data_IF_050011653799
#
_entry.id   IF_050011653799
#
_cell.length_a   1.000
_cell.length_b   1.000
_cell.length_c   1.000
_cell.angle_alpha   90.00
_cell.angle_beta   90.00
_cell.angle_gamma   90.00
#
_symmetry.space_group_name_H-M   'P 1'
#
loop_
_entity.id
_entity.type
_entity.pdbx_description
1 polymer ?
#
# COMPACT_ATOMS: atom_id res chain seq x y z
N UNK A 1 -59.59 34.91 39.40
CA UNK A 1 -58.11 34.04 39.64
C UNK A 1 -58.28 33.21 37.99
N UNK A 2 -57.50 34.46 37.16
CA UNK A 2 -57.69 33.01 35.00
C UNK A 2 -55.89 33.10 35.18
N UNK A 3 -56.05 31.18 35.08
CA UNK A 3 -54.26 30.81 34.85
C UNK A 3 -54.44 30.32 33.25
N UNK A 4 -53.75 31.41 32.61
CA UNK A 4 -53.63 31.19 31.20
C UNK A 4 -52.34 30.08 31.10
N UNK A 5 -52.43 29.14 30.79
CA UNK A 5 -51.77 28.18 30.12
C UNK A 5 -50.96 28.37 29.09
N UNK A 6 -49.75 28.80 28.21
CA UNK A 6 -49.22 29.06 27.35
C UNK A 6 -48.97 27.20 26.73
N UNK A 7 -49.20 26.80 25.70
CA UNK A 7 -49.14 25.80 25.05
C UNK A 7 -47.76 26.50 23.89
N UNK A 8 -46.49 25.77 24.81
CA UNK A 8 -45.45 26.37 23.33
C UNK A 8 -45.23 24.62 22.35
N UNK A 9 -46.05 25.10 21.59
CA UNK A 9 -45.78 23.72 20.25
C UNK A 9 -44.21 24.19 19.53
N UNK A 10 -43.16 23.16 20.21
CA UNK A 10 -42.05 23.57 19.78
C UNK A 10 -42.02 22.19 18.19
N UNK A 11 -42.12 22.78 17.16
CA UNK A 11 -41.32 22.64 15.99
C UNK A 11 -39.90 22.00 15.60
N UNK A 12 -40.11 20.39 16.00
CA UNK A 12 -38.94 20.00 15.35
C UNK A 12 -38.97 19.84 14.03
N UNK A 13 -38.05 20.72 13.43
CA UNK A 13 -37.39 20.45 12.19
C UNK A 13 -36.64 18.95 11.70
N UNK A 14 -36.83 18.04 11.41
CA UNK A 14 -36.47 17.06 11.35
C UNK A 14 -35.53 17.07 9.69
N UNK A 15 -34.48 17.57 10.41
CA UNK A 15 -33.69 17.77 8.88
C UNK A 15 -33.43 16.40 8.31
N UNK A 16 -33.88 15.54 7.47
CA UNK A 16 -34.13 14.67 6.67
C UNK A 16 -32.20 14.87 5.82
N UNK A 17 -31.31 14.32 6.19
CA UNK A 17 -30.09 14.06 5.88
C UNK A 17 -30.53 13.14 4.50
N UNK A 18 -30.59 13.84 3.36
CA UNK A 18 -30.87 12.22 2.04
C UNK A 18 -29.54 12.15 1.87
N UNK A 19 -29.34 10.45 2.52
CA UNK A 19 -27.97 10.00 1.98
C UNK A 19 -28.03 9.69 0.37
N UNK A 20 -27.05 10.25 -0.10
CA UNK A 20 -27.08 9.86 -1.11
C UNK A 20 -26.34 8.95 -1.69
N UNK A 21 -27.13 7.76 -2.15
CA UNK A 21 -27.10 6.14 -2.62
C UNK A 21 -26.19 6.66 -3.95
N UNK A 22 -24.95 5.58 -3.90
CA UNK A 22 -23.92 4.90 -5.41
C UNK A 22 -24.84 5.32 -6.70
N UNK A 23 -26.35 4.80 -6.44
CA UNK A 23 -27.43 4.88 -7.68
C UNK A 23 -27.52 6.40 -8.25
N UNK A 24 -27.54 7.08 -7.73
CA UNK A 24 -27.62 8.63 -7.43
C UNK A 24 -26.92 9.55 -8.13
N UNK A 25 -25.36 8.60 -7.99
CA UNK A 25 -24.16 9.23 -8.75
C UNK A 25 -23.63 9.63 -10.01
N UNK A 26 -23.80 9.86 -10.66
CA UNK A 26 -23.53 10.15 -12.31
C UNK A 26 -22.06 9.12 -12.27
N UNK A 27 -22.37 8.41 -13.53
CA UNK A 27 -20.75 7.35 -13.77
C UNK A 27 -19.73 8.26 -13.80
N UNK A 28 -19.79 9.12 -14.48
CA UNK A 28 -18.46 10.06 -14.75
C UNK A 28 -18.35 10.90 -13.12
N UNK A 29 -18.68 10.84 -12.33
CA UNK A 29 -18.65 11.72 -10.73
C UNK A 29 -18.15 10.15 -9.64
N UNK A 30 -18.84 9.08 -10.14
CA UNK A 30 -18.33 7.62 -9.55
C UNK A 30 -16.77 7.43 -10.43
N UNK A 31 -16.81 7.57 -11.06
CA UNK A 31 -14.76 6.93 -11.58
C UNK A 31 -14.62 8.43 -10.81
N UNK A 32 -14.69 9.26 -11.66
CA UNK A 32 -13.93 10.58 -10.78
C UNK A 32 -13.32 10.78 -9.53
N UNK A 33 -14.10 10.44 -8.46
CA UNK A 33 -14.42 10.11 -7.25
C UNK A 33 -13.22 9.18 -7.02
N UNK A 34 -13.38 7.73 -7.55
CA UNK A 34 -13.00 6.72 -7.23
C UNK A 34 -11.20 7.19 -8.00
N UNK A 35 -10.89 7.60 -8.66
CA UNK A 35 -9.69 7.77 -9.51
C UNK A 35 -9.01 9.21 -8.23
N UNK A 36 -9.63 9.82 -7.86
CA UNK A 36 -9.09 11.26 -7.14
C UNK A 36 -8.36 10.26 -5.79
N UNK A 37 -9.68 9.59 -5.23
CA UNK A 37 -9.05 8.52 -4.03
C UNK A 37 -8.05 7.93 -4.07
N UNK A 38 -8.11 7.21 -5.38
CA UNK A 38 -6.89 6.30 -5.32
C UNK A 38 -5.18 6.71 -5.91
N UNK A 39 -5.38 8.13 -6.35
CA UNK A 39 -4.12 8.92 -6.84
C UNK A 39 -4.02 9.43 -5.28
N UNK A 40 -4.65 10.19 -4.53
CA UNK A 40 -4.31 10.12 -3.46
C UNK A 40 -3.76 9.41 -2.08
N UNK A 41 -4.17 8.33 -2.37
CA UNK A 41 -4.18 6.84 -1.51
C UNK A 41 -2.69 6.17 -2.12
N UNK A 42 -2.38 6.13 -3.25
CA UNK A 42 -0.90 5.63 -3.77
C UNK A 42 0.01 7.00 -3.34
N UNK A 43 -0.04 7.96 -3.95
CA UNK A 43 0.78 9.43 -3.22
C UNK A 43 0.88 9.32 -2.03
N UNK A 44 0.54 8.83 -0.88
CA UNK A 44 0.54 8.92 0.64
C UNK A 44 1.64 7.77 0.71
N UNK A 45 0.97 6.37 0.32
CA UNK A 45 1.61 5.01 0.80
C UNK A 45 2.89 5.53 -0.40
N UNK A 46 3.17 5.94 -1.32
CA UNK A 46 4.60 6.35 -1.90
C UNK A 46 5.30 7.11 -0.40
N UNK A 47 4.84 8.52 -0.64
CA UNK A 47 5.52 9.10 0.51
C UNK A 47 5.88 8.65 1.61
N UNK A 48 5.12 7.88 2.28
CA UNK A 48 5.50 7.44 3.78
C UNK A 48 6.57 6.16 3.81
N UNK A 49 6.32 5.31 2.63
CA UNK A 49 7.41 4.12 2.50
C UNK A 49 8.51 4.73 1.65
N UNK A 50 8.68 5.19 0.65
CA UNK A 50 9.72 6.28 -0.18
C UNK A 50 10.56 7.19 1.30
N UNK A 51 10.06 7.15 2.29
CA UNK A 51 10.69 8.22 3.30
C UNK A 51 11.90 7.48 4.37
N UNK A 52 12.92 8.15 5.24
CA UNK A 52 13.65 7.42 5.10
C UNK A 52 13.29 6.83 6.87
N UNK A 53 13.19 5.21 6.83
CA UNK A 53 12.76 4.52 7.81
C UNK A 53 11.16 4.13 7.47
N UNK A 54 10.57 4.95 6.13
CA UNK A 54 9.27 3.80 5.79
C UNK A 54 9.00 2.33 5.88
N UNK A 55 10.04 1.72 5.55
CA UNK A 55 10.30 0.06 5.79
C UNK A 55 10.49 -0.04 6.95
N UNK A 56 12.05 0.30 7.38
CA UNK A 56 12.39 -0.03 8.68
C UNK A 56 12.12 0.16 9.71
N UNK A 57 11.19 1.17 10.06
CA UNK A 57 10.37 1.61 11.20
C UNK A 57 8.64 1.11 11.30
N UNK A 58 8.41 0.45 10.17
CA UNK A 58 6.98 0.20 10.45
C UNK A 58 7.00 -1.77 10.14
N UNK A 59 6.82 -2.09 11.24
CA UNK A 59 6.47 -3.47 11.58
C UNK A 59 5.19 -4.18 10.73
N UNK A 60 5.23 -4.37 9.86
CA UNK A 60 3.36 -4.31 9.18
C UNK A 60 4.56 -4.60 7.95
N UNK A 61 5.35 -3.69 7.25
CA UNK A 61 6.03 -4.04 6.00
C UNK A 61 7.44 -4.04 6.11
N UNK A 62 8.09 -4.23 7.38
CA UNK A 62 9.83 -4.10 7.59
C UNK A 62 9.95 -5.47 6.67
N UNK A 63 10.91 -5.00 5.54
CA UNK A 63 11.80 -6.27 5.24
C UNK A 63 12.82 -7.14 6.21
N UNK A 64 12.10 -8.22 6.37
CA UNK A 64 13.40 -9.23 7.33
C UNK A 64 13.82 -9.99 6.55
N UNK A 65 15.13 -11.01 6.53
CA UNK A 65 14.86 -12.28 5.81
C UNK A 65 14.07 -13.00 6.01
N UNK A 66 14.34 -14.18 4.95
CA UNK A 66 13.25 -15.01 4.30
C UNK A 66 13.43 -16.23 5.21
N UNK A 67 12.64 -16.97 5.62
CA UNK A 67 12.61 -18.29 5.92
C UNK A 67 13.66 -19.30 6.73
N UNK A 68 14.22 -19.95 6.20
CA UNK A 68 15.34 -20.14 7.35
C UNK A 68 16.79 -19.68 7.36
N UNK A 69 16.75 -18.43 6.30
CA UNK A 69 17.80 -17.33 6.79
C UNK A 69 17.39 -16.89 7.92
N UNK A 70 16.29 -16.37 7.76
CA UNK A 70 15.46 -15.28 9.61
C UNK A 70 15.26 -16.03 10.63
N UNK A 71 15.54 -17.53 10.22
CA UNK A 71 15.80 -18.71 11.91
C UNK A 71 17.56 -18.70 12.29
N UNK A 72 18.13 -18.51 11.02
CA UNK A 72 19.33 -18.43 11.18
C UNK A 72 20.24 -17.25 12.15
N UNK A 73 19.42 -16.32 11.52
CA UNK A 73 19.74 -14.59 11.42
C UNK A 73 19.46 -14.47 12.92
N UNK A 74 18.15 -14.89 13.56
CA UNK A 74 17.93 -15.09 14.85
C UNK A 74 18.42 -15.38 15.58
N UNK A 75 19.85 -16.52 15.56
CA UNK A 75 20.49 -18.01 16.18
C UNK A 75 21.61 -16.68 16.39
N UNK A 76 22.56 -16.19 15.22
CA UNK A 76 23.51 -15.43 15.43
C UNK A 76 23.26 -13.92 16.11
N UNK A 77 21.72 -13.72 15.74
CA UNK A 77 22.07 -12.18 16.74
C UNK A 77 21.58 -12.84 18.19
N UNK A 78 21.71 -13.65 18.74
CA UNK A 78 21.23 -14.22 19.97
C UNK A 78 23.28 -14.68 20.79
N UNK A 79 24.08 -15.14 19.64
CA UNK A 79 25.56 -15.28 19.68
C UNK A 79 26.01 -14.28 19.63
N UNK A 80 25.49 -13.06 19.50
CA UNK A 80 26.84 -11.89 19.65
C UNK A 80 27.12 -11.39 18.15
N UNK A 81 26.41 -12.54 17.25
CA UNK A 81 26.72 -11.68 15.75
C UNK A 81 26.05 -10.72 14.74
N UNK A 82 24.93 -10.23 15.72
CA UNK A 82 24.12 -9.44 15.24
C UNK A 82 24.07 -8.79 13.97
N UNK A 83 25.61 -7.88 14.38
CA UNK A 83 25.81 -6.51 13.83
C UNK A 83 25.42 -6.57 12.10
N UNK A 84 26.15 -7.91 11.33
CA UNK A 84 26.58 -8.21 9.90
C UNK A 84 24.99 -8.25 9.47
N UNK A 85 23.66 -9.06 10.11
CA UNK A 85 22.38 -9.47 10.40
C UNK A 85 21.58 -8.64 10.29
N UNK A 86 21.71 -7.31 11.15
CA UNK A 86 21.39 -6.20 10.78
C UNK A 86 21.66 -5.17 10.07
N UNK A 87 23.25 -4.85 9.92
CA UNK A 87 23.35 -4.19 8.72
C UNK A 87 22.07 -4.18 7.14
N UNK A 88 22.28 -6.07 6.61
CA UNK A 88 21.87 -6.69 5.60
C UNK A 88 20.53 -5.82 5.65
N UNK A 89 19.40 -6.51 7.07
CA UNK A 89 18.15 -6.27 7.01
C UNK A 89 18.27 -4.63 6.75
N UNK A 90 18.60 -3.20 7.12
CA UNK A 90 18.80 -2.29 7.19
C UNK A 90 18.92 -1.80 5.89
N UNK A 91 19.86 -2.78 4.98
CA UNK A 91 20.22 -1.83 4.04
C UNK A 91 18.74 -2.56 2.94
N UNK A 92 18.45 -3.67 3.10
CA UNK A 92 16.85 -4.10 2.14
C UNK A 92 15.93 -3.40 2.17
N UNK A 93 15.63 -2.64 3.76
CA UNK A 93 14.51 -1.80 3.83
C UNK A 93 15.09 -0.13 3.05
N UNK A 94 16.29 -0.23 3.60
CA UNK A 94 16.57 0.85 2.54
C UNK A 94 16.51 1.49 1.20
N UNK A 95 17.23 -0.07 0.69
CA UNK A 95 16.76 -0.09 -1.04
C UNK A 95 14.94 -0.24 -1.47
N UNK A 96 14.50 -0.59 -0.25
CA UNK A 96 12.93 -0.71 -0.67
C UNK A 96 12.33 0.49 -0.68
N UNK A 97 12.95 1.72 0.35
CA UNK A 97 12.48 3.16 0.68
C UNK A 97 13.21 3.92 -0.26
N UNK A 98 14.64 3.97 -1.44
CA UNK A 98 14.85 4.29 -2.53
C UNK A 98 13.71 3.96 -3.84
N UNK A 99 13.39 2.72 -3.60
CA UNK A 99 12.94 2.08 -5.12
C UNK A 99 11.43 2.78 -4.80
N UNK A 100 10.83 2.54 -3.87
CA UNK A 100 9.33 3.30 -3.65
C UNK A 100 9.08 4.66 -4.81
N UNK A 101 9.02 5.66 -4.57
CA UNK A 101 9.25 6.50 -5.55
C UNK A 101 9.27 6.52 -6.73
N UNK A 102 9.51 5.50 -7.56
CA UNK A 102 9.61 5.30 -8.89
C UNK A 102 8.15 4.66 -9.08
N UNK A 103 7.58 3.74 -8.36
CA UNK A 103 6.02 3.43 -8.58
C UNK A 103 5.01 4.81 -8.75
N UNK A 104 5.21 5.50 -8.39
CA UNK A 104 4.27 7.37 -7.91
C UNK A 104 4.14 7.41 -9.77
N UNK A 105 4.34 7.55 -10.68
CA UNK A 105 4.40 7.83 -12.13
C UNK A 105 3.02 6.66 -12.59
N UNK A 106 3.83 5.44 -12.54
CA UNK A 106 2.88 4.31 -13.27
C UNK A 106 1.59 3.96 -12.41
N UNK A 107 1.42 4.14 -11.09
CA UNK A 107 0.32 4.23 -10.24
C UNK A 107 -1.22 5.58 -11.11
N UNK A 108 -0.01 6.70 -10.81
CA UNK A 108 -1.31 7.19 -10.98
C UNK A 108 -1.59 7.26 -12.93
N UNK A 109 -0.92 6.46 -13.88
CA UNK A 109 -0.58 6.27 -14.99
C UNK A 109 -1.94 5.31 -15.44
N UNK A 110 -2.04 4.18 -14.09
CA UNK A 110 -2.66 3.20 -14.25
C UNK A 110 -4.22 3.43 -13.84
N UNK A 111 -4.24 4.81 -13.10
CA UNK A 111 -5.33 4.82 -12.24
C UNK A 111 -6.38 5.85 -13.37
N UNK A 112 -5.52 6.40 -13.91
CA UNK A 112 -6.00 7.31 -15.72
C UNK A 112 -6.08 6.19 -16.24
N UNK A 113 -5.99 5.12 -16.79
CA UNK A 113 -6.21 4.11 -17.93
C UNK A 113 -7.67 3.64 -17.42
N UNK A 114 -8.03 3.62 -15.83
CA UNK A 114 -9.18 3.08 -15.62
C UNK A 114 -10.13 3.49 -16.49
N UNK A 115 -11.24 2.43 -16.79
CA UNK A 115 -12.42 2.62 -17.35
C UNK A 115 -13.56 3.14 -16.43
N UNK A 116 -14.80 3.37 -16.94
CA UNK A 116 -15.64 3.24 -15.79
C UNK A 116 -16.32 2.44 -15.48
N UNK A 117 -16.13 1.33 -16.75
CA UNK A 117 -17.06 -0.04 -16.14
C UNK A 117 -15.46 -0.57 -15.04
N UNK A 118 -13.97 -0.30 -15.07
CA UNK A 118 -14.00 -0.84 -13.77
C UNK A 118 -14.31 -0.25 -12.85
N UNK A 119 -14.46 1.19 -13.03
CA UNK A 119 -14.70 2.12 -11.73
C UNK A 119 -16.29 1.38 -10.70
N UNK A 120 -16.92 0.87 -11.65
CA UNK A 120 -18.30 0.79 -10.48
C UNK A 120 -17.89 -0.76 -10.32
N UNK A 121 -17.02 -1.91 -10.61
CA UNK A 121 -16.69 -2.83 -9.77
C UNK A 121 -15.99 -2.78 -9.29
N UNK A 122 -14.88 -1.63 -8.84
CA UNK A 122 -14.20 -1.52 -7.61
C UNK A 122 -15.20 -1.02 -6.34
N UNK A 123 -16.33 0.22 -6.72
CA UNK A 123 -16.76 0.71 -5.73
C UNK A 123 -17.43 0.05 -4.82
N UNK A 124 -18.11 -1.21 -6.56
CA UNK A 124 -19.11 -2.39 -5.95
C UNK A 124 -18.48 -3.61 -4.83
N UNK A 125 -17.48 -3.78 -4.68
CA UNK A 125 -16.87 -4.69 -5.11
C UNK A 125 -15.86 -4.44 -3.21
N UNK A 126 -15.23 -5.82 -2.74
CA UNK A 126 -14.72 -5.73 -1.52
C UNK A 126 -13.64 -4.28 -1.25
N UNK A 127 -13.45 -4.53 -0.12
CA UNK A 127 -12.58 -2.80 0.96
C UNK A 127 -11.18 -2.73 0.04
N UNK A 128 -10.54 -3.82 -0.28
CA UNK A 128 -9.75 -3.47 -1.31
C UNK A 128 -9.40 -3.70 -3.05
N UNK A 129 -10.28 -3.72 -3.40
CA UNK A 129 -10.72 -3.62 -4.87
C UNK A 129 -10.30 -3.14 -5.12
N UNK A 130 -9.87 -1.45 -5.40
CA UNK A 130 -9.14 -0.93 -6.40
C UNK A 130 -7.27 -1.15 -5.73
N UNK A 131 -6.99 -1.36 -4.92
CA UNK A 131 -5.88 -1.64 -4.77
C UNK A 131 -5.71 -3.31 -5.36
N UNK A 132 -6.29 -4.31 -5.65
CA UNK A 132 -6.42 -5.08 -6.03
C UNK A 132 -6.43 -5.12 -7.98
N UNK A 133 -6.90 -3.86 -8.33
CA UNK A 133 -6.58 -3.36 -9.82
C UNK A 133 -5.30 -3.03 -9.77
N UNK A 134 -5.32 -2.20 -9.21
CA UNK A 134 -3.72 -1.46 -8.82
C UNK A 134 -2.60 -2.43 -9.48
N UNK A 135 -3.08 -3.27 -8.37
CA UNK A 135 -1.63 -4.33 -8.45
C UNK A 135 -1.80 -5.23 -9.43
N UNK A 136 -2.80 -5.79 -10.03
CA UNK A 136 -2.60 -6.08 -11.28
C UNK A 136 -2.67 -5.68 -12.33
N UNK A 137 -2.65 -4.39 -12.70
CA UNK A 137 -2.23 -3.44 -13.55
C UNK A 137 -1.00 -2.99 -14.12
N UNK A 138 -0.38 -2.90 -12.94
CA UNK A 138 1.13 -2.16 -12.51
C UNK A 138 1.99 -2.64 -11.79
N UNK A 139 1.81 -3.67 -11.28
CA UNK A 139 2.95 -4.54 -10.43
C UNK A 139 3.82 -4.55 -11.33
N UNK A 140 4.02 -5.68 -12.23
CA UNK A 140 5.16 -5.68 -13.10
C UNK A 140 6.33 -4.74 -13.90
N UNK A 141 5.38 -3.50 -13.98
CA UNK A 141 5.99 -2.21 -14.66
C UNK A 141 6.81 -2.30 -13.33
N UNK A 142 6.16 -1.66 -11.92
CA UNK A 142 6.82 -1.28 -10.76
C UNK A 142 8.32 -1.94 -10.45
N UNK A 143 8.02 -3.30 -10.62
CA UNK A 143 8.99 -4.76 -10.36
C UNK A 143 10.01 -3.93 -11.44
N UNK A 144 9.76 -3.87 -12.80
CA UNK A 144 10.71 -3.57 -13.67
C UNK A 144 11.77 -2.20 -13.18
N UNK A 145 11.09 -1.24 -12.79
CA UNK A 145 11.57 0.32 -12.15
C UNK A 145 12.13 -0.30 -10.72
N UNK A 146 11.45 -1.39 -10.16
CA UNK A 146 12.63 -1.50 -9.04
C UNK A 146 13.67 -2.10 -8.67
N UNK A 147 13.87 -3.26 -9.81
CA UNK A 147 15.26 -4.24 -9.75
C UNK A 147 16.08 -3.65 -9.87
N UNK A 148 16.42 -2.96 -10.90
CA UNK A 148 18.04 -2.39 -10.35
C UNK A 148 18.23 -1.35 -9.79
N UNK A 149 17.13 -0.48 -8.70
CA UNK A 149 17.73 0.32 -8.15
C UNK A 149 17.77 -0.30 -6.39
N UNK A 150 16.54 -1.51 -6.42
CA UNK A 150 17.39 -2.59 -4.99
C UNK A 150 18.47 -2.96 -5.28
N UNK A 151 18.92 -3.86 -6.54
CA UNK A 151 20.54 -4.27 -7.05
C UNK A 151 21.57 -3.40 -6.65
N UNK A 152 21.57 -2.09 -7.14
CA UNK A 152 22.40 -0.97 -6.59
C UNK A 152 22.77 -1.14 -5.20
N UNK A 153 21.61 -0.77 -4.39
CA UNK A 153 21.56 -0.62 -2.73
C UNK A 153 22.60 -1.58 -1.94
N UNK A 154 22.05 -2.77 -2.81
CA UNK A 154 22.19 -4.00 -2.12
C UNK A 154 23.98 -4.90 -2.44
N UNK A 155 24.52 -4.20 -3.49
CA UNK A 155 25.58 -4.46 -4.32
C UNK A 155 26.57 -3.71 -3.05
N UNK A 156 26.48 -2.80 -2.82
CA UNK A 156 26.99 -1.75 -1.75
C UNK A 156 27.39 -2.69 -0.69
N UNK A 157 26.47 -3.25 0.06
CA UNK A 157 27.07 -3.82 1.44
C UNK A 157 27.36 -4.87 1.30
N UNK A 158 27.87 -5.54 0.39
CA UNK A 158 29.13 -6.31 0.28
C UNK A 158 28.48 -8.10 0.66
N UNK A 159 27.33 -8.07 1.86
CA UNK A 159 26.82 -9.21 2.06
C UNK A 159 25.46 -9.23 1.21
N UNK A 160 25.10 -8.91 0.28
CA UNK A 160 24.42 -9.43 -0.59
C UNK A 160 25.04 -10.41 -1.63
N UNK A 161 26.07 -10.88 -1.87
CA UNK A 161 27.11 -12.02 -2.83
C UNK A 161 26.87 -12.70 -1.96
N UNK A 162 27.12 -12.87 -0.56
CA UNK A 162 27.07 -13.81 0.47
C UNK A 162 25.72 -14.56 0.63
N UNK A 163 24.73 -13.62 0.26
CA UNK A 163 23.03 -14.27 0.66
C UNK A 163 22.88 -14.86 -0.51
N UNK A 164 23.00 -14.55 -1.96
CA UNK A 164 23.41 -14.60 -3.02
C UNK A 164 23.48 -15.60 -3.38
N UNK A 165 24.99 -16.27 -3.07
CA UNK A 165 25.26 -17.40 -3.24
C UNK A 165 25.19 -18.69 -2.44
N UNK A 166 24.63 -18.39 -1.15
CA UNK A 166 23.74 -19.30 -0.31
C UNK A 166 22.42 -19.75 -0.52
N UNK A 167 21.32 -19.19 -0.75
CA UNK A 167 20.17 -18.76 -2.16
C UNK A 167 19.98 -19.57 -2.09
N UNK A 168 21.26 -19.31 -3.62
CA UNK A 168 21.20 -20.25 -5.19
C UNK A 168 21.44 -21.27 -5.00
N UNK A 169 22.65 -22.00 -3.94
CA UNK A 169 22.71 -23.06 -3.63
C UNK A 169 21.36 -23.55 -2.90
N UNK A 170 20.69 -23.66 -1.86
CA UNK A 170 19.26 -24.10 -1.59
C UNK A 170 18.23 -24.05 -2.56
N UNK A 171 18.51 -23.24 -3.75
CA UNK A 171 17.62 -23.11 -4.81
C UNK A 171 17.59 -24.53 -5.65
N UNK A 172 19.02 -24.82 -5.61
CA UNK A 172 18.98 -26.27 -6.77
C UNK A 172 18.78 -27.53 -5.59
N UNK A 173 18.60 -27.33 -4.37
CA UNK A 173 18.26 -28.49 -3.74
C UNK A 173 16.41 -28.28 -3.56
N UNK A 174 15.78 -27.13 -4.34
CA UNK A 174 14.41 -26.82 -4.08
C UNK A 174 13.75 -26.46 -2.79
N UNK A 175 14.50 -26.22 -1.93
CA UNK A 175 14.52 -25.50 -0.68
C UNK A 175 14.34 -23.88 -0.65
N UNK A 176 14.40 -23.97 -1.82
CA UNK A 176 13.69 -21.49 -2.11
C UNK A 176 13.02 -21.60 -3.15
N UNK A 177 12.41 -20.85 -3.39
CA UNK A 177 11.68 -20.08 -4.69
C UNK A 177 12.49 -19.65 -5.52
N UNK A 178 12.60 -20.05 -7.03
CA UNK A 178 13.38 -19.11 -7.51
C UNK A 178 13.60 -18.11 -7.84
N UNK A 179 12.34 -17.24 -7.48
CA UNK A 179 11.68 -15.93 -7.24
C UNK A 179 12.54 -15.31 -5.86
N UNK A 180 12.95 -16.04 -4.93
CA UNK A 180 13.54 -15.30 -3.98
C UNK A 180 15.31 -16.03 -4.32
N UNK A 181 15.81 -16.97 -5.13
CA UNK A 181 16.93 -17.13 -5.08
C UNK A 181 18.11 -16.00 -4.52
N UNK A 182 18.10 -14.89 -5.01
CA UNK A 182 18.41 -13.53 -5.08
C UNK A 182 18.08 -12.76 -4.09
N UNK A 183 18.82 -11.74 -3.40
CA UNK A 183 18.16 -11.33 -2.25
C UNK A 183 17.58 -9.74 -2.91
N UNK A 184 17.81 -9.14 -3.81
CA UNK A 184 17.46 -8.37 -4.92
C UNK A 184 16.03 -8.69 -5.23
N UNK A 185 16.03 -9.64 -6.36
CA UNK A 185 14.27 -10.35 -6.36
C UNK A 185 13.98 -10.16 -5.02
N UNK A 186 14.15 -10.68 -3.71
CA UNK A 186 13.51 -10.90 -2.87
C UNK A 186 12.88 -9.28 -2.36
N UNK A 187 13.69 -8.34 -1.70
CA UNK A 187 13.59 -6.71 -1.74
C UNK A 187 12.37 -6.59 -2.50
N UNK A 188 12.65 -6.50 -3.76
CA UNK A 188 11.80 -6.03 -4.77
C UNK A 188 10.43 -6.81 -4.17
N UNK A 189 9.85 -7.75 -4.10
CA UNK A 189 9.06 -8.17 -4.45
C UNK A 189 8.57 -7.55 -2.81
N UNK A 190 9.27 -7.99 -1.85
CA UNK A 190 8.99 -7.46 -0.59
C UNK A 190 8.34 -5.61 -0.06
N UNK A 191 8.93 -5.12 -1.45
CA UNK A 191 8.73 -3.76 -1.28
C UNK A 191 7.61 -3.35 -2.31
N UNK A 192 7.24 -4.44 -2.90
CA UNK A 192 6.45 -4.25 -3.83
C UNK A 192 4.74 -4.44 -2.68
N UNK A 193 4.88 -5.83 -2.39
CA UNK A 193 3.89 -6.36 -1.64
C UNK A 193 3.42 -5.03 -0.26
N UNK A 194 4.96 -4.79 0.07
CA UNK A 194 4.66 -3.62 1.13
C UNK A 194 3.79 -1.98 1.05
N UNK A 195 3.59 -1.74 -0.83
CA UNK A 195 3.57 -0.46 -1.62
C UNK A 195 2.01 -1.30 -1.36
N UNK A 196 1.80 -2.14 -2.10
CA UNK A 196 0.47 -2.70 -1.98
C UNK A 196 -0.84 -2.73 -0.84
N UNK A 197 -0.07 -3.00 0.32
CA UNK A 197 -0.45 -3.64 1.85
C UNK A 197 -0.78 -1.90 1.86
N UNK A 198 -0.03 -0.76 1.54
CA UNK A 198 -0.02 0.39 2.50
C UNK A 198 -1.18 0.99 1.63
N UNK A 199 -1.14 0.61 0.29
CA UNK A 199 -2.29 1.10 -1.18
C UNK A 199 -3.43 1.02 -0.22
N UNK A 200 -4.12 -0.75 0.03
CA UNK A 200 -4.76 -1.13 0.93
C UNK A 200 -5.26 -0.85 2.12
N UNK A 201 -4.33 -0.24 2.71
CA UNK A 201 -4.94 0.74 4.34
C UNK A 201 -5.32 1.77 3.93
N UNK A 202 -5.02 2.82 2.70
CA UNK A 202 -5.35 3.95 2.79
C UNK A 202 -6.65 4.06 1.73
N UNK A 203 -7.40 2.81 1.00
CA UNK A 203 -8.12 2.77 0.26
C UNK A 203 -9.68 2.37 1.34
N UNK A 204 -8.76 1.50 2.49
CA UNK A 204 -9.72 0.76 3.73
C UNK A 204 -10.28 2.14 4.25
N UNK A 205 -9.34 3.04 4.92
CA UNK A 205 -9.11 4.15 5.73
C UNK A 205 -9.97 5.28 5.15
N UNK A 206 -9.82 5.62 4.06
CA UNK A 206 -11.02 6.46 2.88
C UNK A 206 -12.48 5.89 2.72
N UNK A 207 -12.64 4.57 2.83
CA UNK A 207 -14.34 3.32 2.78
C UNK A 207 -14.66 3.79 4.15
N UNK A 208 -13.49 3.70 5.43
CA UNK A 208 -14.33 3.94 6.62
C UNK A 208 -14.99 5.47 6.85
N UNK A 209 -14.22 6.47 6.71
CA UNK A 209 -13.57 7.74 6.84
C UNK A 209 -13.83 8.94 5.17
N UNK A 210 -15.10 8.62 4.81
CA UNK A 210 -14.92 8.91 3.37
C UNK A 210 -14.13 10.83 3.60
N UNK A 211 -14.58 11.55 4.62
CA UNK A 211 -14.84 12.62 5.28
C UNK A 211 -13.20 13.38 4.69
N UNK A 212 -11.92 12.08 5.23
CA UNK A 212 -10.55 11.65 5.00
C UNK A 212 -9.76 12.19 3.98
N UNK A 213 -11.02 12.05 2.44
CA UNK A 213 -10.72 11.88 1.19
C UNK A 213 -10.12 13.70 1.02
N UNK A 214 -9.29 13.49 0.11
CA UNK A 214 -8.32 14.64 -0.19
C UNK A 214 -9.63 15.46 -1.36
N UNK A 215 -10.71 14.84 -2.05
CA UNK A 215 -11.43 16.02 -3.43
C UNK A 215 -12.96 15.94 -2.47
N UNK A 216 -13.99 17.23 -2.67
CA UNK A 216 -15.12 17.05 -2.47
C UNK A 216 -15.52 16.01 -3.21
N UNK A 217 -15.03 15.44 -4.76
CA UNK A 217 -15.76 14.27 -5.35
C UNK A 217 -15.69 12.83 -4.82
N UNK A 218 -14.72 12.39 -4.27
CA UNK A 218 -14.06 11.33 -3.29
C UNK A 218 -14.83 11.34 -1.94
N UNK A 219 -14.70 12.41 -1.18
CA UNK A 219 -15.99 12.05 -0.36
C UNK A 219 -17.26 12.30 -0.55
N UNK A 220 -18.11 12.29 -1.76
CA UNK A 220 -19.14 12.82 -2.25
C UNK A 220 -19.13 10.84 -2.34
N UNK A 221 -18.11 10.42 -3.21
CA UNK A 221 -18.31 8.81 -3.43
C UNK A 221 -18.53 8.33 -2.86
N UNK A 222 -17.43 8.43 -2.14
CA UNK A 222 -17.18 7.42 -0.79
C UNK A 222 -18.14 7.32 0.25
N UNK A 223 -19.04 8.69 0.42
CA UNK A 223 -19.93 8.57 1.37
C UNK A 223 -21.38 8.65 1.12
N UNK A 224 -21.27 7.92 0.19
CA UNK A 224 -22.63 7.13 -0.90
C UNK A 224 -22.51 5.54 -1.05
N UNK A 225 -21.10 5.01 0.00
CA UNK A 225 -21.23 3.47 -0.07
C UNK A 225 -21.15 2.83 1.19
#
# INVERSE_FOLDING_TARGET
MFRITALVAGLALSASAFALSLADLSQQDASGGLKDALIQGAQVAVKQLGAPGGFSNNPEVRIELPGNLGKAARTMKMMGMGAQVTQLETSMNQAAEAAVPQAQALLVDAVKKMTVQDAKSILAGPQDSATQYLNKSSREQIRARFLPIVKQATDQVGLAQQYNAFAGQAASFGVVDAKSASIENYVTEQALDGLFAMIAEQEASIRQNPAGAATSLAKKVFGAL
#
